data_IF_363281529005
#
_entry.id   IF_363281529005
#
_cell.length_a   1.000
_cell.length_b   1.000
_cell.length_c   1.000
_cell.angle_alpha   90.00
_cell.angle_beta   90.00
_cell.angle_gamma   90.00
#
_symmetry.space_group_name_H-M   'P 1'
#
loop_
_entity.id
_entity.type
_entity.pdbx_description
1 polymer ?
#
# COMPACT_ATOMS: atom_id res chain seq x y z
N UNK A 1 -31.51 28.98 27.93
CA UNK A 1 -30.75 28.19 27.16
C UNK A 1 -29.45 28.44 27.16
N UNK A 2 -28.74 27.98 27.69
CA UNK A 2 -26.89 28.91 28.01
C UNK A 2 -26.59 27.85 26.51
N UNK A 3 -26.27 28.70 25.83
CA UNK A 3 -25.16 27.78 24.37
C UNK A 3 -23.94 27.57 24.83
N UNK A 4 -23.63 26.43 25.17
CA UNK A 4 -22.25 25.94 25.45
C UNK A 4 -21.64 26.10 23.56
N UNK A 5 -20.43 26.84 24.37
CA UNK A 5 -19.66 27.23 23.09
C UNK A 5 -18.61 25.86 22.95
N UNK A 6 -18.23 25.18 21.75
CA UNK A 6 -17.55 24.19 21.55
C UNK A 6 -16.34 24.55 21.29
N UNK A 7 -15.46 24.23 22.04
CA UNK A 7 -13.89 24.41 21.57
C UNK A 7 -13.41 23.97 20.27
N UNK A 8 -12.69 24.33 19.68
CA UNK A 8 -12.50 23.74 18.49
C UNK A 8 -11.38 23.01 18.49
N UNK A 9 -11.40 22.38 17.70
CA UNK A 9 -10.62 20.43 17.52
C UNK A 9 -9.14 21.17 17.27
N UNK A 10 -8.30 20.45 18.05
CA UNK A 10 -6.68 20.65 17.91
C UNK A 10 -6.38 20.11 16.69
N UNK A 11 -7.01 20.21 15.73
CA UNK A 11 -6.39 19.81 14.18
C UNK A 11 -5.57 18.45 14.22
N UNK A 12 -4.63 18.25 13.08
CA UNK A 12 -3.83 17.08 12.87
C UNK A 12 -2.81 17.48 13.57
N UNK A 13 -2.16 16.70 15.05
CA UNK A 13 -0.94 16.28 15.62
C UNK A 13 -0.15 15.26 15.55
N UNK A 14 1.26 15.66 15.62
CA UNK A 14 2.35 14.84 15.30
C UNK A 14 2.10 13.66 16.25
N UNK A 15 1.97 12.68 16.16
CA UNK A 15 2.95 11.41 16.85
C UNK A 15 3.44 10.74 16.51
N UNK A 16 4.35 10.13 17.44
CA UNK A 16 5.42 9.14 17.56
C UNK A 16 4.89 7.93 16.55
N UNK A 17 5.87 7.32 15.68
CA UNK A 17 5.45 6.22 15.02
C UNK A 17 6.25 4.67 15.96
N UNK A 18 5.36 4.76 16.83
CA UNK A 18 5.45 3.44 17.49
C UNK A 18 3.31 2.83 17.81
N UNK A 19 3.66 1.66 18.41
CA UNK A 19 2.09 1.19 18.68
C UNK A 19 1.19 2.18 19.46
N UNK A 20 -0.04 2.10 18.81
CA UNK A 20 -0.30 3.33 19.79
C UNK A 20 -1.48 2.53 20.87
N UNK A 21 -1.37 3.19 22.39
CA UNK A 21 -1.71 2.08 23.19
C UNK A 21 -2.90 2.42 23.68
N UNK A 22 -3.82 3.27 23.32
CA UNK A 22 -5.30 3.62 23.28
C UNK A 22 -5.76 2.63 22.11
N UNK A 23 -6.64 1.82 22.31
CA UNK A 23 -7.40 1.26 21.69
C UNK A 23 -8.06 1.41 20.47
N UNK A 24 -9.04 2.73 21.20
CA UNK A 24 -10.00 3.45 20.47
C UNK A 24 -8.60 4.11 19.24
N UNK A 25 -8.15 4.79 19.70
CA UNK A 25 -7.33 5.71 18.88
C UNK A 25 -6.56 4.76 17.91
N UNK A 26 -6.17 3.37 18.21
CA UNK A 26 -5.49 2.82 17.50
C UNK A 26 -6.40 2.36 16.37
N UNK A 27 -7.83 2.00 16.44
CA UNK A 27 -8.50 1.74 15.55
C UNK A 27 -9.15 3.20 14.54
N UNK A 28 -9.21 3.78 15.47
CA UNK A 28 -9.88 5.06 14.26
C UNK A 28 -8.45 5.24 13.24
N UNK A 29 -7.20 5.20 14.00
CA UNK A 29 -6.45 5.82 13.35
C UNK A 29 -5.92 4.69 11.95
N UNK A 30 -5.96 3.21 12.21
CA UNK A 30 -6.06 1.95 11.51
C UNK A 30 -7.21 2.56 10.09
N UNK A 31 -8.33 2.99 10.74
CA UNK A 31 -9.07 2.79 9.61
C UNK A 31 -9.02 3.91 8.24
N UNK A 32 -8.62 5.45 9.31
CA UNK A 32 -7.72 6.04 8.33
C UNK A 32 -6.57 5.89 7.53
N UNK A 33 -5.78 5.34 8.17
CA UNK A 33 -4.02 5.40 7.66
C UNK A 33 -4.57 4.14 6.35
N UNK A 34 -5.49 3.22 6.93
CA UNK A 34 -5.75 1.99 5.62
C UNK A 34 -6.42 2.25 4.32
N UNK A 35 -7.32 3.13 4.80
CA UNK A 35 -8.24 3.84 3.55
C UNK A 35 -6.96 4.93 2.48
N UNK A 36 -6.37 5.23 3.55
CA UNK A 36 -5.45 6.71 3.18
C UNK A 36 -4.18 5.62 1.95
N UNK A 37 -3.56 4.47 2.73
CA UNK A 37 -2.50 3.70 2.01
C UNK A 37 -3.18 3.07 0.76
N UNK A 38 -4.95 2.77 0.92
CA UNK A 38 -5.36 2.03 -0.27
C UNK A 38 -5.49 3.35 -1.09
N UNK A 39 -5.74 4.72 -1.12
CA UNK A 39 -5.89 5.60 -1.95
C UNK A 39 -4.95 5.59 -2.60
N UNK A 40 -3.76 5.79 -2.21
CA UNK A 40 -2.04 6.06 -2.81
C UNK A 40 -1.55 4.94 -3.57
N UNK A 41 -2.35 3.50 -3.13
CA UNK A 41 -1.81 2.42 -4.05
C UNK A 41 -2.80 2.70 -5.23
N UNK A 42 -3.93 2.49 -5.42
CA UNK A 42 -4.67 3.39 -6.89
C UNK A 42 -4.56 4.52 -7.22
N UNK A 43 -3.86 5.30 -6.27
CA UNK A 43 -3.30 6.67 -7.60
C UNK A 43 -1.80 6.27 -8.44
N UNK A 44 -1.20 4.89 -7.74
CA UNK A 44 0.28 4.81 -7.64
C UNK A 44 -0.07 3.88 -9.19
N UNK A 45 -1.05 3.19 -8.78
CA UNK A 45 -0.61 1.93 -10.08
C UNK A 45 -1.60 2.52 -11.49
N UNK A 46 -2.41 3.81 -10.79
CA UNK A 46 -3.37 4.14 -11.96
C UNK A 46 -1.89 5.33 -13.06
N UNK A 47 -1.21 5.76 -12.12
CA UNK A 47 -0.43 6.57 -13.17
C UNK A 47 1.14 6.32 -13.54
N UNK A 48 1.33 5.38 -12.77
CA UNK A 48 2.44 5.01 -13.47
C UNK A 48 2.50 3.19 -14.07
N UNK A 49 1.11 2.39 -14.34
CA UNK A 49 0.76 1.28 -14.70
C UNK A 49 1.61 -0.21 -13.94
N UNK A 50 1.84 0.12 -12.74
CA UNK A 50 2.29 -0.53 -12.25
C UNK A 50 1.27 -1.65 -11.14
N UNK A 51 1.66 -3.05 -11.31
CA UNK A 51 0.90 -4.15 -10.13
C UNK A 51 1.44 -4.07 -9.16
N UNK A 52 0.64 -3.88 -8.09
CA UNK A 52 0.26 -3.97 -6.77
C UNK A 52 -0.81 -4.58 -5.88
N UNK A 53 0.05 -5.36 -4.87
CA UNK A 53 -1.12 -6.01 -3.97
C UNK A 53 -0.78 -5.97 -2.60
N UNK A 54 -1.94 -5.22 -1.64
CA UNK A 54 -1.30 -5.27 -0.25
C UNK A 54 -2.39 -5.77 0.64
N UNK A 55 -1.78 -6.33 1.53
CA UNK A 55 -2.79 -7.02 2.51
C UNK A 55 -2.34 -6.72 3.90
N UNK A 56 -3.58 -6.02 4.98
CA UNK A 56 -3.36 -5.48 6.18
C UNK A 56 -4.42 -6.19 6.93
N UNK A 57 -3.89 -6.62 8.67
CA UNK A 57 -4.18 -6.92 9.18
C UNK A 57 -4.95 -6.26 10.02
N UNK A 58 -6.16 -5.81 10.74
CA UNK A 58 -6.83 -4.45 11.35
C UNK A 58 -6.36 -5.56 13.24
N UNK A 59 -6.62 -4.01 13.78
CA UNK A 59 -5.93 -4.61 15.32
C UNK A 59 -7.16 -5.90 15.86
N UNK A 60 -7.88 -6.30 15.27
CA UNK A 60 -9.07 -7.44 15.47
C UNK A 60 -8.55 -8.36 14.64
N UNK A 61 -7.95 -7.94 13.94
CA UNK A 61 -7.35 -9.83 12.97
C UNK A 61 -7.84 -10.32 11.77
N UNK A 62 -8.93 -9.28 11.51
CA UNK A 62 -9.91 -9.00 10.27
C UNK A 62 -8.85 -8.39 8.93
N UNK A 63 -8.98 -9.29 8.07
CA UNK A 63 -8.07 -8.89 6.30
C UNK A 63 -8.86 -7.76 6.37
N UNK A 64 -7.78 -6.76 5.52
CA UNK A 64 -7.79 -5.66 4.46
C UNK A 64 -6.96 -5.75 3.37
N UNK A 65 -7.65 -5.92 1.93
CA UNK A 65 -6.69 -5.77 0.81
C UNK A 65 -6.72 -5.04 0.15
N UNK A 66 -5.96 -4.36 -0.90
CA UNK A 66 -5.97 -4.02 -2.29
C UNK A 66 -5.18 -4.77 -3.02
N UNK A 67 -5.80 -4.81 -4.11
CA UNK A 67 -4.43 -4.88 -5.36
C UNK A 67 -5.23 -4.60 -6.90
N UNK A 68 -4.48 -4.61 -7.80
CA UNK A 68 -4.50 -3.50 -9.44
C UNK A 68 -3.76 -4.94 -10.00
N UNK A 69 -3.79 -5.29 -10.73
CA UNK A 69 -4.99 -5.65 -11.32
C UNK A 69 -6.19 -6.74 -10.59
N UNK A 70 -5.62 -7.34 -9.94
CA UNK A 70 -6.17 -7.85 -8.79
C UNK A 70 -5.44 -8.85 -8.28
N UNK A 71 -5.89 -8.90 -6.58
CA UNK A 71 -5.18 -9.34 -5.84
C UNK A 71 -5.17 -11.12 -5.65
N UNK A 72 -6.25 -11.69 -6.08
CA UNK A 72 -5.86 -13.08 -6.49
C UNK A 72 -5.08 -13.02 -7.06
N UNK A 73 -4.48 -12.72 -9.00
CA UNK A 73 -3.87 -13.11 -9.45
C UNK A 73 -2.16 -12.54 -9.00
N UNK A 74 -2.33 -11.42 -8.33
CA UNK A 74 -0.95 -11.08 -7.74
C UNK A 74 -0.40 -11.85 -6.75
N UNK A 75 -1.26 -12.41 -5.84
CA UNK A 75 -0.60 -13.73 -4.93
C UNK A 75 -0.73 -14.61 -5.57
N UNK A 76 -1.41 -15.34 -6.44
CA UNK A 76 -1.32 -16.33 -7.44
C UNK A 76 0.12 -16.71 -7.76
N UNK A 77 0.68 -15.61 -8.59
CA UNK A 77 1.44 -14.86 -9.15
C UNK A 77 2.81 -14.99 -8.43
N UNK A 78 2.78 -14.36 -7.31
CA UNK A 78 3.72 -14.11 -6.09
C UNK A 78 4.19 -15.84 -5.52
N UNK A 79 2.61 -16.63 -5.37
CA UNK A 79 2.93 -17.70 -4.66
C UNK A 79 3.66 -19.08 -5.41
N UNK A 80 2.90 -19.28 -6.95
CA UNK A 80 3.54 -19.97 -7.72
C UNK A 80 4.26 -19.07 -8.93
N UNK A 81 5.87 -18.57 -8.64
CA UNK A 81 7.16 -18.05 -9.71
C UNK A 81 6.66 -19.01 -10.86
N UNK A 82 6.42 -18.59 -11.90
CA UNK A 82 6.69 -19.17 -13.20
C UNK A 82 8.10 -18.36 -13.66
N UNK A 83 8.57 -19.10 -14.55
CA UNK A 83 10.48 -18.79 -14.48
C UNK A 83 10.52 -17.70 -15.79
N UNK A 84 9.20 -17.75 -16.23
CA UNK A 84 9.27 -16.77 -17.80
C UNK A 84 8.51 -15.47 -17.57
N UNK A 85 8.24 -14.81 -16.21
CA UNK A 85 7.98 -13.43 -15.63
C UNK A 85 8.76 -12.10 -15.50
N UNK A 86 10.14 -12.72 -15.79
CA UNK A 86 11.07 -11.28 -15.98
C UNK A 86 10.54 -10.83 -17.19
N UNK A 87 10.37 -9.25 -16.84
CA UNK A 87 10.71 -8.70 -18.55
C UNK A 87 12.20 -8.67 -18.49
N UNK A 88 11.84 -9.60 -19.81
CA UNK A 88 13.53 -8.93 -20.49
C UNK A 88 13.73 -7.50 -21.10
N UNK A 89 14.61 -7.12 -19.91
CA UNK A 89 14.56 -5.82 -20.56
C UNK A 89 16.15 -6.52 -21.37
N UNK A 90 15.74 -6.23 -22.69
CA UNK A 90 16.58 -6.15 -23.54
C UNK A 90 17.51 -5.07 -23.39
N UNK A 91 18.73 -4.94 -22.92
CA UNK A 91 19.62 -4.26 -23.27
C UNK A 91 20.47 -4.71 -24.08
N UNK A 92 20.57 -4.25 -25.64
CA UNK A 92 21.07 -4.86 -26.83
C UNK A 92 22.29 -3.76 -26.49
N UNK A 93 23.64 -4.64 -26.09
CA UNK A 93 24.74 -4.37 -26.06
C UNK A 93 25.19 -4.97 -27.39
N UNK A 94 25.25 -3.99 -28.36
CA UNK A 94 26.15 -4.35 -29.65
C UNK A 94 27.22 -4.58 -29.64
N UNK A 95 27.74 -6.18 -29.83
CA UNK A 95 28.86 -6.70 -31.06
C UNK A 95 29.95 -5.77 -30.62
N UNK A 96 31.01 -6.42 -29.98
CA UNK A 96 32.42 -6.64 -30.35
C UNK A 96 32.74 -7.68 -30.94
N UNK A 97 33.71 -8.05 -32.03
CA UNK A 97 33.80 -8.90 -32.47
C UNK A 97 35.54 -9.72 -31.68
N UNK A 98 35.51 -10.44 -31.55
CA UNK A 98 36.62 -10.90 -31.15
C UNK A 98 37.39 -11.45 -32.89
N UNK A 99 38.63 -11.06 -32.94
CA UNK A 99 39.67 -11.63 -33.99
C UNK A 99 40.97 -11.88 -33.76
N UNK A 100 41.71 -13.05 -33.39
CA UNK A 100 43.00 -13.36 -33.89
C UNK A 100 44.46 -12.38 -32.74
#
# INVERSE_FOLDING_TARGET
MAMQIKKPSQGRQKIAITKIPNRSNLQVTFSKRCAGLFKKASELCTLCGVEIAIVVFSPSNKPFSFGHPSIKTLIGRFLSPSPSSFPSSTYSTSSVPQEG
#
